data_IF_635363435228
#
_entry.id   IF_635363435228
#
_cell.length_a   1.000
_cell.length_b   1.000
_cell.length_c   1.000
_cell.angle_alpha   90.00
_cell.angle_beta   90.00
_cell.angle_gamma   90.00
#
_symmetry.space_group_name_H-M   'P 1'
#
loop_
_entity.id
_entity.type
_entity.pdbx_description
1 polymer ?
#
# COMPACT_ATOMS: atom_id res chain seq x y z
N UNK A 1 0.42 -12.49 -24.33
CA UNK A 1 -0.51 -10.75 -23.33
C UNK A 1 0.86 -10.72 -22.60
N UNK A 2 1.33 -9.63 -21.93
CA UNK A 2 2.49 -9.39 -21.25
C UNK A 2 1.78 -10.43 -19.66
N UNK A 3 2.00 -11.01 -18.64
CA UNK A 3 1.83 -10.92 -17.39
C UNK A 3 2.53 -10.63 -16.67
N UNK A 4 1.46 -10.03 -15.84
CA UNK A 4 2.46 -9.41 -14.40
C UNK A 4 2.68 -10.33 -13.26
N UNK A 5 3.93 -10.31 -12.63
CA UNK A 5 3.64 -11.10 -11.27
C UNK A 5 2.66 -10.93 -10.39
N UNK A 6 2.27 -11.65 -9.99
CA UNK A 6 1.03 -11.72 -8.67
C UNK A 6 2.11 -12.11 -6.92
N UNK A 7 1.74 -11.03 -6.34
CA UNK A 7 2.29 -11.36 -5.36
C UNK A 7 0.70 -10.79 -3.86
N UNK A 8 0.85 -11.12 -2.89
CA UNK A 8 0.02 -11.13 -1.89
C UNK A 8 0.48 -10.18 -0.90
N UNK A 9 -0.47 -8.95 -0.46
CA UNK A 9 -0.53 -8.51 0.64
C UNK A 9 -0.61 -9.14 2.47
N UNK A 10 0.42 -9.14 2.92
CA UNK A 10 0.23 -10.28 4.41
C UNK A 10 -0.62 -9.93 5.29
N UNK A 11 -1.23 -8.97 5.36
CA UNK A 11 -2.20 -8.46 5.72
C UNK A 11 -3.40 -8.91 6.05
N UNK A 12 -3.66 -9.37 4.59
CA UNK A 12 -4.33 -10.00 4.24
C UNK A 12 -4.82 -11.80 5.00
N UNK A 13 -4.20 -11.72 5.50
CA UNK A 13 -3.49 -13.17 6.17
C UNK A 13 -2.82 -13.09 7.16
N UNK A 14 -2.94 -12.28 7.45
CA UNK A 14 -1.98 -11.93 8.78
C UNK A 14 -2.26 -12.79 10.30
N UNK A 15 -3.78 -13.09 10.37
CA UNK A 15 -4.04 -13.81 11.58
C UNK A 15 -3.17 -15.06 11.69
N UNK A 16 -3.22 -15.60 10.04
CA UNK A 16 -2.48 -16.60 9.96
C UNK A 16 -1.21 -16.96 9.89
N UNK A 17 -0.25 -15.54 9.39
CA UNK A 17 1.61 -15.54 9.51
C UNK A 17 1.20 -15.09 10.58
N UNK A 18 0.67 -14.68 11.98
CA UNK A 18 0.69 -14.40 13.08
C UNK A 18 0.95 -15.46 13.93
N UNK A 19 0.12 -16.91 13.61
CA UNK A 19 0.17 -17.83 14.19
C UNK A 19 1.33 -18.95 13.87
N UNK A 20 1.58 -18.99 12.50
CA UNK A 20 2.53 -19.67 11.79
C UNK A 20 2.94 -18.78 10.45
N UNK A 21 4.09 -18.07 10.71
CA UNK A 21 4.69 -17.24 9.30
C UNK A 21 5.18 -18.55 8.33
N UNK A 22 5.87 -19.01 8.90
CA UNK A 22 6.99 -19.86 7.64
C UNK A 22 5.93 -20.62 6.81
N UNK A 23 4.71 -21.23 7.91
CA UNK A 23 3.63 -22.54 6.88
C UNK A 23 2.77 -21.75 6.23
N UNK A 24 2.39 -19.92 6.69
CA UNK A 24 1.72 -19.21 6.10
C UNK A 24 2.41 -18.66 4.53
N UNK A 25 3.76 -18.93 4.42
CA UNK A 25 4.59 -18.32 3.60
C UNK A 25 4.45 -19.53 2.32
N UNK A 26 4.84 -20.57 3.09
CA UNK A 26 4.48 -22.11 1.93
C UNK A 26 3.01 -22.11 1.72
N UNK A 27 1.82 -21.65 2.20
CA UNK A 27 0.92 -22.02 1.64
C UNK A 27 0.09 -21.01 0.33
N UNK A 28 0.83 -19.37 0.79
CA UNK A 28 0.65 -18.58 -0.13
C UNK A 28 1.42 -19.31 -1.66
N UNK A 29 2.60 -19.74 -1.76
CA UNK A 29 2.70 -20.68 -2.63
C UNK A 29 2.58 -21.38 -3.06
N UNK A 30 2.07 -22.13 -2.50
CA UNK A 30 0.79 -23.44 -2.85
C UNK A 30 -0.04 -22.97 -3.64
N UNK A 31 -0.85 -22.06 -2.97
CA UNK A 31 -2.11 -21.19 -4.13
C UNK A 31 -1.42 -20.59 -5.74
N UNK A 32 -0.20 -20.22 -5.01
CA UNK A 32 0.53 -19.82 -7.19
C UNK A 32 1.05 -18.68 -6.91
N UNK A 33 0.79 -17.80 -5.62
CA UNK A 33 1.62 -16.46 -5.41
C UNK A 33 2.74 -16.29 -5.98
N UNK A 34 3.52 -15.47 -6.54
CA UNK A 34 5.11 -15.10 -6.75
C UNK A 34 5.81 -14.77 -5.83
N UNK A 35 5.17 -13.32 -4.99
CA UNK A 35 5.94 -12.69 -4.13
C UNK A 35 4.98 -12.64 -2.89
N UNK A 36 5.37 -11.96 -1.73
CA UNK A 36 4.41 -10.87 -0.78
C UNK A 36 5.10 -9.72 -0.64
N UNK A 37 4.07 -9.26 -0.19
CA UNK A 37 4.28 -7.65 0.71
C UNK A 37 4.29 -7.76 1.98
N UNK A 38 4.95 -7.43 3.04
CA UNK A 38 5.43 -7.30 4.54
C UNK A 38 4.19 -6.62 5.13
N UNK A 39 3.03 -6.68 5.71
CA UNK A 39 2.98 -5.84 6.88
C UNK A 39 3.51 -6.08 7.81
N UNK A 40 4.07 -5.22 8.54
CA UNK A 40 4.99 -5.60 9.74
C UNK A 40 6.20 -7.09 9.74
N UNK A 41 6.47 -7.24 11.16
CA UNK A 41 7.45 -8.16 11.23
C UNK A 41 7.22 -9.42 12.35
N UNK A 42 6.07 -9.57 12.68
CA UNK A 42 5.31 -10.49 13.38
C UNK A 42 6.12 -11.10 14.61
N UNK A 43 6.64 -10.03 15.09
CA UNK A 43 7.73 -10.26 16.54
C UNK A 43 9.01 -11.08 15.95
N UNK A 44 9.28 -11.23 14.66
CA UNK A 44 10.56 -12.27 13.85
C UNK A 44 11.73 -11.10 14.00
N UNK A 45 12.72 -11.71 13.62
CA UNK A 45 13.93 -11.09 13.41
C UNK A 45 13.89 -11.13 11.41
N UNK A 46 14.62 -9.52 11.35
CA UNK A 46 14.44 -9.99 9.70
C UNK A 46 15.14 -11.25 9.23
N UNK A 47 16.42 -11.77 9.55
CA UNK A 47 17.13 -12.69 8.91
C UNK A 47 15.81 -13.74 8.95
N UNK A 48 14.68 -14.37 9.96
CA UNK A 48 13.98 -15.19 10.18
C UNK A 48 12.76 -14.87 9.13
N UNK A 49 12.40 -13.69 9.00
CA UNK A 49 11.55 -13.22 7.78
C UNK A 49 11.83 -13.42 6.59
N UNK A 50 13.35 -13.08 6.37
CA UNK A 50 13.90 -13.85 4.85
C UNK A 50 14.06 -15.08 4.72
N UNK A 51 14.41 -15.71 5.39
CA UNK A 51 14.51 -17.30 5.42
C UNK A 51 13.13 -17.77 4.95
N UNK A 52 11.65 -17.93 5.92
CA UNK A 52 10.93 -17.97 5.58
C UNK A 52 10.33 -17.50 4.25
N UNK A 53 10.26 -16.57 3.72
CA UNK A 53 10.22 -16.28 2.54
C UNK A 53 10.93 -17.25 1.27
N UNK A 54 12.18 -17.18 1.25
CA UNK A 54 13.45 -17.65 0.37
C UNK A 54 13.00 -19.31 0.34
N UNK A 55 12.46 -19.77 1.68
CA UNK A 55 12.41 -21.36 1.52
C UNK A 55 11.24 -21.88 1.23
N UNK A 56 10.41 -20.92 1.47
CA UNK A 56 8.81 -20.85 0.26
C UNK A 56 9.09 -20.29 -1.03
N UNK A 57 9.97 -20.21 -1.67
CA UNK A 57 10.69 -19.71 -3.20
C UNK A 57 9.49 -18.80 -3.47
N UNK A 58 9.08 -17.67 -2.43
CA UNK A 58 8.67 -16.38 -2.78
C UNK A 58 9.19 -15.48 -2.88
N UNK A 59 9.20 -14.28 -3.18
CA UNK A 59 10.00 -13.29 -3.62
C UNK A 59 9.26 -11.69 -2.47
N UNK A 60 10.35 -11.61 -1.61
CA UNK A 60 9.76 -10.44 -0.96
C UNK A 60 9.81 -8.92 -1.70
N UNK A 61 8.78 -8.90 -2.49
CA UNK A 61 8.55 -7.42 -2.97
C UNK A 61 8.46 -5.74 -2.52
N UNK A 62 8.04 -6.28 -1.48
CA UNK A 62 7.85 -4.38 -0.54
C UNK A 62 7.32 -4.60 0.61
N UNK A 63 7.55 -3.99 1.33
CA UNK A 63 6.59 -3.75 2.66
C UNK A 63 6.11 -2.27 3.27
N UNK A 64 4.87 -2.81 3.69
CA UNK A 64 3.77 -1.53 4.38
C UNK A 64 4.96 -1.35 5.73
N UNK A 65 5.88 -0.51 5.97
CA UNK A 65 6.07 -0.08 7.06
C UNK A 65 5.15 1.50 7.42
N UNK A 66 4.73 1.43 8.81
CA UNK A 66 4.02 2.72 9.03
C UNK A 66 5.07 3.96 9.43
N UNK A 67 4.40 4.95 8.93
CA UNK A 67 5.04 6.27 8.73
C UNK A 67 5.51 6.77 10.31
N UNK A 68 4.96 6.83 11.04
CA UNK A 68 5.38 6.83 12.49
C UNK A 68 6.70 5.97 12.76
N UNK A 69 6.85 4.86 12.51
CA UNK A 69 8.43 3.96 12.67
C UNK A 69 9.17 4.55 11.95
N UNK A 70 8.89 4.78 10.67
CA UNK A 70 10.16 5.70 9.54
C UNK A 70 10.66 6.91 10.20
N UNK A 71 9.78 7.58 10.78
CA UNK A 71 10.16 9.43 11.38
C UNK A 71 10.75 8.68 12.79
N UNK A 72 10.43 7.58 13.35
CA UNK A 72 11.03 7.47 14.68
C UNK A 72 12.35 7.42 14.82
N UNK A 73 12.73 6.03 13.57
CA UNK A 73 13.94 5.35 13.55
C UNK A 73 14.16 4.91 12.33
N UNK A 74 14.74 6.28 11.48
CA UNK A 74 14.68 6.07 9.83
C UNK A 74 15.60 4.88 9.84
N UNK A 75 17.03 5.01 9.93
CA UNK A 75 17.94 4.40 9.70
C UNK A 75 17.62 2.99 10.22
N UNK A 76 17.43 2.51 11.39
CA UNK A 76 17.24 1.59 11.75
C UNK A 76 16.40 0.54 11.50
N UNK A 77 14.81 1.18 11.28
CA UNK A 77 14.19 0.75 10.32
C UNK A 77 13.98 0.58 8.95
N UNK A 78 14.84 1.04 8.32
CA UNK A 78 15.63 0.78 6.83
C UNK A 78 16.17 -0.62 7.42
N UNK A 79 16.90 -0.09 7.75
CA UNK A 79 18.11 -1.82 7.75
C UNK A 79 17.48 -3.05 8.14
N UNK A 80 16.24 -2.88 8.91
CA UNK A 80 15.55 -4.20 8.55
C UNK A 80 15.01 -4.61 7.47
N UNK A 81 14.41 -3.44 6.66
CA UNK A 81 13.85 -4.50 5.92
C UNK A 81 14.87 -4.43 4.10
N UNK A 82 16.45 -3.80 4.77
CA UNK A 82 17.42 -3.83 3.55
C UNK A 82 17.81 -5.49 3.81
N UNK A 83 17.74 -6.25 4.94
CA UNK A 83 18.15 -7.40 5.16
C UNK A 83 17.36 -7.95 4.45
N UNK A 84 16.09 -8.03 4.68
CA UNK A 84 15.01 -9.02 4.03
C UNK A 84 14.92 -9.15 2.91
N UNK A 85 15.58 -7.88 2.10
CA UNK A 85 16.01 -8.21 0.56
C UNK A 85 14.94 -7.50 -0.22
N UNK A 86 13.58 -6.41 0.37
CA UNK A 86 12.41 -6.10 -0.20
C UNK A 86 12.65 -5.08 -1.08
N UNK A 87 12.50 -4.66 -2.25
CA UNK A 87 12.92 -3.69 -3.14
C UNK A 87 11.90 -2.39 -3.07
N UNK A 88 10.94 -2.57 -2.60
CA UNK A 88 10.07 -1.04 -1.90
C UNK A 88 9.81 -1.04 -0.76
N UNK A 89 9.92 -0.10 -0.27
CA UNK A 89 9.04 0.16 1.40
C UNK A 89 8.00 1.39 1.18
N UNK A 90 6.40 0.80 1.29
CA UNK A 90 5.37 1.94 1.10
C UNK A 90 4.83 2.14 2.47
N UNK A 91 4.62 3.68 2.80
CA UNK A 91 4.09 4.49 3.46
C UNK A 91 2.82 4.01 3.44
N UNK A 92 2.11 3.10 3.85
CA UNK A 92 1.01 2.07 3.73
C UNK A 92 -0.52 3.27 4.57
N UNK A 93 -0.80 4.29 5.53
CA UNK A 93 -1.70 5.59 5.91
C UNK A 93 -1.08 6.22 6.88
N UNK A 94 -1.99 7.30 6.96
CA UNK A 94 -1.52 8.58 7.47
C UNK A 94 -2.82 8.75 8.89
N UNK A 95 -2.42 8.73 10.09
CA UNK A 95 -3.43 8.91 11.43
C UNK A 95 -3.90 10.64 11.31
N UNK A 96 -5.10 10.64 11.60
CA UNK A 96 -6.22 11.62 11.30
C UNK A 96 -5.40 12.90 11.38
N UNK A 97 -4.42 13.45 12.11
CA UNK A 97 -3.54 14.11 12.78
C UNK A 97 -2.61 14.41 11.38
N UNK A 98 -2.19 13.60 10.50
CA UNK A 98 -1.14 13.77 9.49
C UNK A 98 -1.52 13.92 8.34
N UNK A 99 -3.40 13.90 7.89
CA UNK A 99 -3.72 13.72 7.12
C UNK A 99 -3.82 15.19 6.21
N UNK A 100 -4.21 14.80 4.88
CA UNK A 100 -4.27 15.89 3.83
C UNK A 100 -5.62 17.16 4.72
N UNK A 101 -5.39 18.19 4.72
CA UNK A 101 -6.44 19.30 5.71
C UNK A 101 -5.97 19.74 6.68
N UNK A 102 -4.75 18.45 7.75
CA UNK A 102 -4.55 19.17 8.66
C UNK A 102 -2.99 20.02 8.73
N UNK A 103 -2.66 20.56 9.93
CA UNK A 103 -1.49 21.46 9.96
C UNK A 103 -0.29 21.26 9.54
N UNK A 104 -0.40 19.37 9.96
CA UNK A 104 1.06 18.85 9.64
C UNK A 104 1.09 18.49 8.83
N UNK A 105 0.25 18.01 7.58
CA UNK A 105 0.12 17.61 6.02
C UNK A 105 1.54 18.14 5.26
N UNK A 106 1.91 19.12 5.32
CA UNK A 106 3.02 19.95 4.65
C UNK A 106 4.43 19.37 4.97
N UNK A 107 4.40 19.56 5.88
CA UNK A 107 5.37 19.02 6.52
C UNK A 107 5.70 17.35 6.49
N UNK A 108 4.86 16.35 6.87
CA UNK A 108 4.62 15.20 6.32
C UNK A 108 5.30 14.78 4.94
N UNK A 109 4.60 15.64 4.18
CA UNK A 109 5.24 15.60 2.80
C UNK A 109 6.71 15.40 2.41
N UNK A 110 7.24 16.45 3.30
CA UNK A 110 8.92 16.42 3.43
C UNK A 110 9.55 15.87 4.22
N UNK A 111 8.51 14.91 5.29
CA UNK A 111 9.59 13.88 5.60
C UNK A 111 9.30 12.53 4.48
N UNK A 112 8.26 12.69 3.60
CA UNK A 112 8.03 11.72 2.94
C UNK A 112 9.56 11.57 1.98
N UNK A 113 9.50 12.63 1.49
CA UNK A 113 11.08 13.22 0.19
C UNK A 113 12.53 12.44 1.24
N UNK A 114 12.27 12.81 2.61
CA UNK A 114 13.62 12.71 3.59
C UNK A 114 13.68 10.94 3.25
N UNK A 115 12.54 9.94 3.78
CA UNK A 115 12.46 8.77 3.65
C UNK A 115 12.80 8.04 2.82
N UNK A 116 12.42 8.85 1.45
CA UNK A 116 12.44 8.28 -0.11
C UNK A 116 14.23 8.51 -0.28
N UNK A 117 14.80 9.65 0.04
CA UNK A 117 16.68 9.78 -0.03
C UNK A 117 17.02 8.65 0.60
N UNK A 118 16.73 8.51 2.08
CA UNK A 118 17.07 7.55 2.89
C UNK A 118 16.81 5.91 1.79
N UNK A 119 15.86 5.85 2.14
CA UNK A 119 15.89 4.48 1.42
C UNK A 119 16.38 4.01 -0.06
N UNK A 120 16.45 5.27 -0.95
CA UNK A 120 17.29 5.13 -2.25
C UNK A 120 18.91 5.33 -2.01
N UNK A 121 19.39 6.12 -0.93
CA UNK A 121 20.52 5.44 -0.54
C UNK A 121 20.78 3.96 -0.16
N UNK A 122 20.05 3.21 0.34
CA UNK A 122 19.77 1.84 0.75
C UNK A 122 19.73 0.65 -0.54
N UNK A 123 19.25 1.70 -1.73
CA UNK A 123 19.01 0.87 -3.10
C UNK A 123 17.74 0.46 -2.89
N UNK A 124 16.50 1.12 -2.11
CA UNK A 124 14.98 0.64 -1.94
C UNK A 124 14.60 2.02 -2.75
N UNK A 125 13.55 1.47 -3.29
CA UNK A 125 12.64 2.77 -3.69
C UNK A 125 11.02 2.47 -2.63
N UNK A 126 10.90 4.17 -2.57
CA UNK A 126 9.88 4.26 -1.58
C UNK A 126 8.64 4.39 -2.39
N UNK A 127 7.69 3.83 -2.22
CA UNK A 127 5.78 3.94 -2.03
C UNK A 127 5.48 4.55 -1.40
N UNK A 128 4.04 5.19 -2.18
CA UNK A 128 3.41 5.97 -1.27
C UNK A 128 1.91 5.20 -1.39
N UNK A 129 1.05 4.50 -0.16
CA UNK A 129 -0.29 3.89 -0.58
C UNK A 129 -1.23 4.26 -0.31
N UNK A 130 -2.12 5.03 -1.37
CA UNK A 130 -3.20 5.49 -0.92
C UNK A 130 -4.77 5.13 -0.40
N UNK A 131 -5.46 6.04 0.31
CA UNK A 131 -6.49 5.67 0.63
C UNK A 131 -7.51 6.82 0.25
N UNK A 132 -8.84 6.70 0.22
CA UNK A 132 -9.61 7.98 -0.21
C UNK A 132 -9.32 9.46 0.27
N UNK A 133 -9.17 8.93 1.36
CA UNK A 133 -8.64 10.64 2.14
C UNK A 133 -7.83 11.55 1.50
N UNK A 134 -6.81 10.99 0.75
CA UNK A 134 -6.22 12.05 0.20
C UNK A 134 -6.95 12.59 -1.34
N UNK A 135 -7.64 12.15 -2.16
CA UNK A 135 -9.12 13.03 -2.59
C UNK A 135 -9.96 13.90 -2.14
N UNK A 136 -9.12 14.99 -1.22
CA UNK A 136 -9.67 16.10 -0.71
C UNK A 136 -8.75 17.21 -2.11
N UNK A 137 -9.46 18.14 -2.07
CA UNK A 137 -8.37 19.24 -2.46
C UNK A 137 -8.04 19.91 -1.79
N UNK A 138 -6.37 20.09 -2.31
CA UNK A 138 -5.93 21.45 -1.61
C UNK A 138 -6.29 22.11 -2.28
N UNK A 139 -5.60 23.74 -1.27
CA UNK A 139 -6.02 25.26 -1.84
C UNK A 139 -5.86 25.84 -2.80
N UNK A 140 -5.04 24.81 -4.43
CA UNK A 140 -4.58 24.74 -5.58
C UNK A 140 -5.23 24.16 -6.31
N UNK A 141 -6.22 23.48 -5.58
CA UNK A 141 -7.47 22.31 -6.27
C UNK A 141 -6.87 21.20 -6.75
N UNK A 142 -5.43 20.76 -6.80
CA UNK A 142 -5.07 19.35 -7.24
C UNK A 142 -5.95 18.53 -5.55
N UNK A 143 -5.90 17.23 -6.16
CA UNK A 143 -5.89 16.54 -5.14
C UNK A 143 -4.82 16.22 -3.96
N UNK A 144 -4.91 15.95 -3.15
CA UNK A 144 -3.98 15.42 -2.31
C UNK A 144 -2.45 14.20 -2.59
N UNK A 145 -3.49 13.50 -3.36
CA UNK A 145 -2.29 12.41 -3.67
C UNK A 145 -1.68 13.41 -4.94
N UNK A 146 -2.32 13.50 -5.62
CA UNK A 146 -1.33 14.61 -6.84
C UNK A 146 -0.17 15.55 -5.95
N UNK A 147 -0.73 16.39 -5.13
CA UNK A 147 0.18 17.00 -4.63
C UNK A 147 1.43 16.76 -3.64
N UNK A 148 1.44 15.36 -3.38
CA UNK A 148 2.39 14.50 -2.82
C UNK A 148 2.95 14.10 -3.95
N UNK A 149 3.01 14.01 -5.19
CA UNK A 149 3.43 13.08 -6.03
C UNK A 149 4.33 14.04 -7.04
N UNK A 150 3.22 15.15 -7.21
CA UNK A 150 4.00 16.62 -7.90
C UNK A 150 5.20 17.08 -7.33
N UNK A 151 5.01 17.49 -6.20
CA UNK A 151 5.87 18.10 -5.15
C UNK A 151 7.03 16.81 -4.62
N UNK A 152 7.23 15.80 -4.89
CA UNK A 152 8.19 14.74 -4.80
C UNK A 152 8.43 13.93 -5.67
N UNK A 153 9.86 14.40 -6.70
CA UNK A 153 10.40 13.46 -7.51
C UNK A 153 10.32 11.73 -7.56
N UNK A 154 10.20 11.37 -8.66
CA UNK A 154 9.47 9.81 -8.57
C UNK A 154 11.00 8.81 -8.83
N UNK A 155 11.65 9.46 -8.39
CA UNK A 155 13.15 8.58 -8.10
C UNK A 155 13.12 8.54 -6.24
N UNK A 156 12.57 9.42 -5.67
CA UNK A 156 12.26 9.39 -4.45
C UNK A 156 11.03 9.04 -4.00
N UNK A 157 10.08 9.07 -4.65
CA UNK A 157 8.64 8.21 -4.03
C UNK A 157 7.71 8.28 -5.42
N UNK A 158 7.38 6.53 -5.32
CA UNK A 158 6.55 6.18 -6.52
C UNK A 158 5.49 6.23 -5.79
N UNK A 159 3.99 5.39 -6.73
CA UNK A 159 2.83 5.25 -6.96
C UNK A 159 2.94 3.61 -5.83
N UNK A 160 2.11 3.37 -4.85
CA UNK A 160 1.43 2.10 -4.82
C UNK A 160 -0.23 2.59 -4.94
N UNK A 161 -0.87 2.27 -5.76
CA UNK A 161 -1.91 2.83 -5.72
C UNK A 161 -3.05 1.89 -5.13
N UNK A 162 -3.88 1.75 -4.85
CA UNK A 162 -5.20 0.75 -3.97
C UNK A 162 -6.43 1.20 -4.92
N UNK A 163 -6.66 0.60 -5.71
CA UNK A 163 -7.98 0.48 -6.80
C UNK A 163 -9.01 0.48 -5.93
N UNK A 164 -8.84 0.48 -4.62
CA UNK A 164 -10.60 0.20 -3.82
C UNK A 164 -10.57 1.63 -3.24
N UNK A 165 -9.82 2.15 -3.44
CA UNK A 165 -9.83 3.66 -2.59
C UNK A 165 -9.89 4.58 -3.34
N UNK A 166 -8.87 4.71 -4.63
CA UNK A 166 -9.52 5.23 -5.92
C UNK A 166 -11.01 5.32 -5.95
N UNK A 167 -11.39 4.25 -6.58
CA UNK A 167 -12.83 3.63 -6.40
C UNK A 167 -13.79 4.47 -5.28
N UNK A 168 -13.47 4.39 -4.41
CA UNK A 168 -14.30 4.58 -3.17
C UNK A 168 -14.27 6.50 -3.11
N UNK A 169 -13.54 6.89 -3.25
CA UNK A 169 -13.23 8.16 -3.28
C UNK A 169 -13.92 9.17 -4.63
N UNK A 170 -14.63 8.00 -5.66
CA UNK A 170 -15.13 8.55 -7.04
C UNK A 170 -14.72 8.70 -8.37
N UNK A 171 -13.11 7.97 -8.07
CA UNK A 171 -12.03 7.89 -9.37
C UNK A 171 -12.23 6.65 -9.89
N UNK A 172 -11.68 7.43 -11.09
CA UNK A 172 -11.56 5.70 -12.19
C UNK A 172 -10.12 5.06 -11.41
N UNK A 173 -10.00 4.10 -11.22
CA UNK A 173 -8.53 3.43 -10.80
C UNK A 173 -7.90 3.02 -12.13
N UNK A 174 -8.35 2.85 -12.97
CA UNK A 174 -7.74 2.81 -14.83
C UNK A 174 -6.88 4.04 -15.37
N UNK A 175 -7.61 5.20 -15.06
CA UNK A 175 -7.37 6.19 -15.58
C UNK A 175 -6.10 7.00 -14.08
N UNK A 176 -5.97 6.80 -12.78
CA UNK A 176 -5.37 6.43 -12.21
C UNK A 176 -3.72 6.23 -12.02
N UNK A 177 -3.68 4.76 -12.66
CA UNK A 177 -2.94 4.02 -13.12
C UNK A 177 -1.82 4.77 -14.64
N UNK A 178 -2.91 5.18 -15.47
CA UNK A 178 -2.30 5.79 -16.29
C UNK A 178 -1.67 6.53 -16.52
N UNK A 179 -2.69 7.72 -15.68
CA UNK A 179 -1.89 9.22 -14.85
C UNK A 179 -0.47 9.07 -14.57
N UNK A 180 -0.11 7.76 -13.97
CA UNK A 180 1.19 7.87 -13.15
C UNK A 180 2.01 6.83 -13.90
N UNK A 181 1.93 6.39 -15.29
CA UNK A 181 2.56 5.44 -15.80
C UNK A 181 3.72 5.57 -16.18
N UNK A 182 4.60 4.75 -15.84
CA UNK A 182 6.30 4.80 -15.34
C UNK A 182 6.45 5.06 -13.95
N UNK A 183 5.27 5.48 -12.95
CA UNK A 183 5.50 5.46 -11.79
C UNK A 183 4.96 5.13 -10.77
N UNK A 184 4.08 3.68 -10.83
CA UNK A 184 3.25 2.45 -10.82
C UNK A 184 3.65 1.01 -10.57
N UNK A 185 4.75 1.02 -9.61
CA UNK A 185 5.15 -0.43 -10.01
C UNK A 185 4.87 -1.29 -9.12
N UNK A 186 3.65 -1.40 -8.23
CA UNK A 186 3.10 -1.85 -7.79
C UNK A 186 1.51 -1.21 -7.53
N UNK A 187 0.42 -2.46 -7.71
CA UNK A 187 -0.80 -2.12 -8.16
C UNK A 187 -1.16 -2.96 -6.77
N UNK A 188 -2.27 -2.51 -5.77
CA UNK A 188 -3.29 -3.13 -5.06
C UNK A 188 -4.52 -3.06 -5.33
N UNK A 189 -3.97 -4.84 -6.39
CA UNK A 189 -5.88 -4.55 -6.94
C UNK A 189 -6.96 -5.63 -5.18
N UNK A 190 -7.74 -4.90 -5.13
CA UNK A 190 -8.63 -4.72 -4.20
C UNK A 190 -9.88 -4.76 -3.92
N UNK A 191 -10.78 -5.41 -3.97
CA UNK A 191 -12.29 -5.38 -4.10
C UNK A 191 -12.90 -5.03 -3.02
N UNK A 192 -13.94 -4.70 -3.18
CA UNK A 192 -15.13 -4.72 -2.43
C UNK A 192 -16.67 -4.47 -2.20
N UNK A 193 -17.64 -4.61 -1.49
CA UNK A 193 -18.97 -4.31 -2.09
C UNK A 193 -19.27 -3.20 -1.19
N UNK A 194 -19.59 -1.86 -1.50
CA UNK A 194 -20.41 -0.99 -0.89
C UNK A 194 -21.90 -0.63 -1.37
N UNK A 195 -22.90 -0.15 -0.20
CA UNK A 195 -24.17 0.03 -0.61
C UNK A 195 -24.45 1.36 0.23
N UNK A 196 -24.56 2.25 -0.16
CA UNK A 196 -25.19 3.56 0.53
C UNK A 196 -23.94 4.35 0.77
N UNK A 197 -23.87 4.94 2.00
CA UNK A 197 -22.64 5.63 2.39
C UNK A 197 -22.55 5.68 3.87
N UNK A 198 -21.82 4.75 3.72
CA UNK A 198 -21.16 3.78 4.98
C UNK A 198 -20.26 5.29 5.85
N UNK A 199 -19.99 4.78 7.35
CA UNK A 199 -19.53 5.31 7.81
C UNK A 199 -17.93 5.12 8.33
N UNK A 200 -17.92 3.78 8.62
CA UNK A 200 -16.71 3.42 8.83
C UNK A 200 -15.97 2.09 8.37
N UNK A 201 -15.92 2.45 7.50
CA UNK A 201 -14.48 2.03 6.25
C UNK A 201 -13.66 1.22 6.92
N UNK A 202 -13.18 2.06 7.68
CA UNK A 202 -11.25 2.25 8.38
C UNK A 202 -11.25 1.02 9.17
N UNK A 203 -12.69 0.94 10.08
CA UNK A 203 -12.67 -0.46 10.92
C UNK A 203 -12.13 -1.29 10.34
N UNK A 204 -12.23 -1.73 9.55
CA UNK A 204 -12.09 -3.01 8.40
C UNK A 204 -10.49 -2.89 8.51
N UNK A 205 -9.59 -2.04 8.40
CA UNK A 205 -8.98 -2.03 8.57
C UNK A 205 -7.54 -1.85 9.85
N UNK A 206 -8.56 -2.23 10.96
CA UNK A 206 -7.88 -1.79 11.99
C UNK A 206 -7.45 -0.86 12.56
N UNK A 207 -8.36 0.21 12.42
CA UNK A 207 -8.51 1.72 12.66
C UNK A 207 -9.29 1.90 13.27
N UNK A 208 -8.97 2.22 14.94
CA UNK A 208 -10.72 2.83 15.70
C UNK A 208 -11.00 4.14 15.22
N UNK A 209 -12.46 3.85 14.49
CA UNK A 209 -12.90 5.39 13.98
C UNK A 209 -14.34 5.93 15.10
N UNK A 210 -14.14 7.08 15.08
CA UNK A 210 -15.46 7.90 15.29
C UNK A 210 -16.68 7.29 15.40
N UNK A 211 -17.66 6.80 15.93
CA UNK A 211 -19.23 6.16 15.63
C UNK A 211 -20.17 7.15 15.04
N UNK A 212 -19.83 7.37 13.76
CA UNK A 212 -20.77 8.14 12.95
C UNK A 212 -21.87 7.65 13.00
N UNK A 213 -23.25 7.72 12.61
CA UNK A 213 -24.08 7.25 12.00
C UNK A 213 -24.23 6.49 10.99
N UNK A 214 -23.78 5.20 10.20
CA UNK A 214 -23.66 4.65 8.98
C UNK A 214 -24.68 4.58 8.34
N UNK A 215 -25.21 5.17 7.42
CA UNK A 215 -26.52 4.65 6.46
C UNK A 215 -26.20 4.07 5.30
N UNK A 216 -25.10 2.80 5.38
CA UNK A 216 -24.89 1.66 4.41
C UNK A 216 -24.08 0.90 5.14
N UNK A 217 -23.29 -0.15 4.18
CA UNK A 217 -22.49 -1.03 4.33
C UNK A 217 -21.28 -1.27 3.29
N UNK A 218 -20.33 -1.87 4.16
CA UNK A 218 -19.38 -1.94 3.32
C UNK A 218 -18.38 -3.11 4.05
N UNK A 219 -17.89 -3.63 3.01
CA UNK A 219 -17.23 -4.95 2.88
C UNK A 219 -16.28 -4.97 1.98
N UNK A 220 -15.06 -6.07 2.31
CA UNK A 220 -13.88 -6.32 1.07
C UNK A 220 -14.91 -8.04 1.03
N UNK A 221 -14.33 -7.53 -0.44
CA UNK A 221 -14.44 -9.03 -1.15
C UNK A 221 -13.06 -9.38 -1.95
N UNK A 222 -13.22 -10.80 -1.91
CA UNK A 222 -12.15 -11.87 -3.00
C UNK A 222 -12.02 -10.87 -4.53
N UNK A 223 -11.31 -10.74 -4.97
CA UNK A 223 -10.57 -10.21 -6.25
C UNK A 223 -11.66 -10.63 -7.35
N UNK A 224 -12.80 -9.75 -8.10
CA UNK A 224 -13.12 -10.47 -9.05
C UNK A 224 -14.78 -10.70 -8.24
N UNK A 225 -15.43 -10.40 -7.18
CA UNK A 225 -16.00 -10.85 -6.45
C UNK A 225 -17.24 -9.47 -5.67
N UNK A 226 -16.55 -7.89 -5.96
CA UNK A 226 -17.13 -7.03 -5.25
C UNK A 226 -17.89 -6.25 -6.84
N UNK A 227 -17.33 -4.85 -6.05
CA UNK A 227 -18.28 -4.00 -7.21
C UNK A 227 -17.00 -3.27 -8.69
N UNK A 228 -15.84 -3.67 -8.11
CA UNK A 228 -14.32 -3.41 -9.05
C UNK A 228 -14.73 -3.99 -10.16
N UNK A 229 -14.63 -3.06 -11.70
CA UNK A 229 -14.37 -4.03 -12.62
C UNK A 229 -12.42 -4.03 -13.19
N UNK A 230 -12.26 -5.69 -12.75
CA UNK A 230 -10.65 -5.41 -12.97
C UNK A 230 -10.43 -5.59 -14.38
N UNK A 231 -10.98 -5.70 -15.89
CA UNK A 231 -10.55 -5.85 -16.88
C UNK A 231 -10.01 -3.97 -17.21
N UNK A 232 -10.29 -3.13 -17.07
CA UNK A 232 -9.60 -1.97 -17.57
C UNK A 232 -8.83 -1.68 -16.87
N UNK A 233 -8.45 -1.88 -15.21
CA UNK A 233 -7.65 -2.04 -14.24
C UNK A 233 -6.43 -3.19 -14.47
N UNK A 234 -6.41 -4.04 -15.09
CA UNK A 234 -5.08 -5.01 -15.46
C UNK A 234 -4.54 -4.74 -17.21
N UNK A 235 -5.46 -4.16 -17.48
CA UNK A 235 -5.22 -3.52 -18.84
C UNK A 235 -4.09 -2.15 -18.91
N UNK A 236 -4.63 -0.72 -17.78
CA UNK A 236 -3.82 -0.36 -17.34
C UNK A 236 -2.88 -0.41 -16.42
N UNK A 237 -2.85 -1.31 -15.81
CA UNK A 237 -1.51 -1.70 -15.22
C UNK A 237 -0.22 -2.63 -16.28
N UNK A 238 -0.54 -2.88 -17.35
CA UNK A 238 0.21 -3.39 -18.42
C UNK A 238 0.85 -2.51 -18.83
N UNK A 239 -0.17 -1.66 -19.84
CA UNK A 239 0.19 -0.17 -20.34
C UNK A 239 1.11 0.51 -19.52
N UNK A 240 0.92 0.56 -18.10
CA UNK A 240 1.69 1.89 -17.75
C UNK A 240 3.22 0.87 -16.88
N UNK A 241 3.61 -0.01 -17.41
CA UNK A 241 4.63 -0.73 -17.10
C UNK A 241 5.20 -1.46 -15.74
#
# INVERSE_FOLDING_TARGET
MKTLPVAVQVYSVREDAEKDFAGTMKKIKEIGYEGVELAGLYGKKPSEIKAAIEDAGLVAVSAHVPFQELVADMEGTIAQYVEIGVKYIAIPYLMEEDRPGTPKFEGNVKLFEEIGKACKAHGIQTLYHNHDFEFIKMPDGRYALDYIYDTIPADLLQTELDTCWVKVAGEDPAAYIRKYSGRSPVVHLKDFHKEGQPANMYELIGTEVKKEESHGTFEFRPVGHGDQDFGPILEASVEAG
#
